data_IF_379511939087
#
_entry.id   IF_379511939087
#
_cell.length_a   1.000
_cell.length_b   1.000
_cell.length_c   1.000
_cell.angle_alpha   90.00
_cell.angle_beta   90.00
_cell.angle_gamma   90.00
#
_symmetry.space_group_name_H-M   'P 1'
#
loop_
_entity.id
_entity.type
_entity.pdbx_description
1 polymer ?
#
# COMPACT_ATOMS: atom_id res chain seq x y z
N UNK A 1 -2.28 -9.37 10.27
CA UNK A 1 -1.62 -9.65 8.77
C UNK A 1 -2.40 -8.30 7.82
N UNK A 2 -1.10 -7.21 7.62
CA UNK A 2 -1.71 -6.19 6.39
C UNK A 2 -1.47 -6.88 5.35
N UNK A 3 -2.43 -6.69 4.06
CA UNK A 3 -2.41 -6.48 3.01
C UNK A 3 -2.43 -5.72 1.83
N UNK A 4 -1.47 -5.54 1.02
CA UNK A 4 -1.26 -5.01 -0.04
C UNK A 4 -2.56 -4.55 -0.82
N UNK A 5 -2.95 -3.35 -1.51
CA UNK A 5 -4.18 -2.99 -1.68
C UNK A 5 -4.51 -3.51 -3.11
N UNK A 6 -2.86 -3.15 -3.68
CA UNK A 6 -3.18 -3.38 -5.01
C UNK A 6 -3.28 -4.55 -5.30
N UNK A 7 -1.94 -5.50 -4.69
CA UNK A 7 -2.04 -7.16 -5.64
C UNK A 7 -2.45 -7.95 -4.21
N UNK A 8 -2.94 -7.42 -3.19
CA UNK A 8 -3.85 -8.29 -1.62
C UNK A 8 -2.63 -9.74 -1.40
N UNK A 9 -1.01 -9.28 -1.67
CA UNK A 9 0.23 -9.75 -0.71
C UNK A 9 -0.27 -9.58 0.26
N UNK A 10 0.81 -10.57 1.32
CA UNK A 10 0.79 -10.17 2.71
C UNK A 10 1.72 -9.17 3.05
N UNK A 11 2.10 -8.74 3.85
CA UNK A 11 2.86 -7.50 4.06
C UNK A 11 3.54 -8.15 5.44
N UNK A 12 4.81 -8.07 5.50
CA UNK A 12 5.77 -8.30 6.57
C UNK A 12 6.29 -7.56 7.43
N UNK A 13 6.44 -7.48 8.58
CA UNK A 13 6.88 -6.35 9.07
C UNK A 13 8.09 -6.25 9.39
N UNK A 14 8.85 -5.24 9.30
CA UNK A 14 10.20 -4.78 8.91
C UNK A 14 10.73 -4.54 7.38
N UNK A 15 10.36 -5.25 6.18
CA UNK A 15 10.75 -5.04 4.74
C UNK A 15 9.91 -3.88 4.10
N UNK A 16 8.42 -3.83 4.43
CA UNK A 16 7.77 -3.46 3.81
C UNK A 16 7.40 -2.16 4.21
N UNK A 17 7.89 -1.48 5.58
CA UNK A 17 7.28 -0.44 6.23
C UNK A 17 7.27 0.95 5.36
N UNK A 18 8.89 1.12 4.12
CA UNK A 18 9.13 2.08 4.11
C UNK A 18 8.25 2.40 2.59
N UNK A 19 7.10 1.53 2.15
CA UNK A 19 6.28 2.16 1.59
C UNK A 19 5.10 2.01 1.69
N UNK A 20 4.71 3.50 2.30
CA UNK A 20 3.73 3.72 2.90
C UNK A 20 3.06 4.83 2.26
N UNK A 21 1.77 5.37 1.68
CA UNK A 21 1.04 6.26 1.48
C UNK A 21 0.25 6.94 2.52
N UNK A 22 -0.46 7.95 2.83
CA UNK A 22 -1.62 8.49 3.36
C UNK A 22 -2.78 8.99 2.93
N UNK A 23 -3.99 8.36 2.69
CA UNK A 23 -4.83 8.82 1.97
C UNK A 23 -6.66 8.21 2.83
N UNK A 24 -7.20 9.58 2.70
CA UNK A 24 -8.32 10.22 3.56
C UNK A 24 -7.99 9.98 5.06
N UNK A 25 -6.67 10.61 5.28
CA UNK A 25 -6.13 10.36 7.09
C UNK A 25 -6.43 8.67 7.46
N UNK A 26 -5.97 7.74 6.45
CA UNK A 26 -5.81 6.29 7.01
C UNK A 26 -4.22 6.37 6.44
N UNK A 27 -3.38 5.33 6.94
CA UNK A 27 -2.01 5.27 6.10
C UNK A 27 -2.18 3.65 5.80
N UNK A 28 -2.01 3.85 4.42
CA UNK A 28 -1.72 2.68 3.28
C UNK A 28 -0.14 2.11 3.49
N UNK A 29 0.04 0.81 3.61
CA UNK A 29 1.31 -0.07 3.37
C UNK A 29 1.33 -0.92 2.19
N UNK A 30 2.57 -0.66 1.44
CA UNK A 30 2.32 -1.27 -0.32
C UNK A 30 3.73 -2.70 0.04
N UNK A 31 3.66 -3.77 -0.88
CA UNK A 31 5.06 -4.36 -0.72
C UNK A 31 6.09 -3.91 -1.73
N UNK A 32 5.73 -2.91 -2.51
CA UNK A 32 6.58 -2.34 -3.14
C UNK A 32 6.61 -1.17 -3.83
N UNK A 33 7.52 -0.08 -4.29
CA UNK A 33 7.47 1.18 -4.47
C UNK A 33 6.12 1.21 -5.91
N UNK A 34 6.38 -0.25 -6.84
CA UNK A 34 5.27 0.61 -7.67
C UNK A 34 4.03 0.20 -7.50
N UNK A 35 3.35 -0.40 -6.69
CA UNK A 35 1.90 -0.57 -6.00
C UNK A 35 1.51 0.84 -5.66
N UNK A 36 2.76 1.26 -4.58
CA UNK A 36 2.07 2.70 -3.87
C UNK A 36 1.99 3.83 -5.19
N UNK A 37 2.84 3.83 -5.88
CA UNK A 37 2.70 5.03 -6.99
C UNK A 37 1.30 4.51 -7.93
N UNK A 38 1.13 2.96 -8.05
CA UNK A 38 -0.23 2.93 -8.82
C UNK A 38 -1.05 3.39 -7.58
N UNK A 39 -1.18 2.82 -6.41
CA UNK A 39 -2.43 2.99 -5.48
C UNK A 39 -2.38 4.76 -5.43
N UNK A 40 -1.39 5.17 -5.54
CA UNK A 40 -1.50 7.08 -5.40
C UNK A 40 -1.92 7.42 -6.57
N UNK A 41 -2.14 6.76 -8.12
CA UNK A 41 -2.23 7.15 -9.27
C UNK A 41 -4.37 6.97 -9.34
N UNK A 42 -4.35 6.08 -8.72
CA UNK A 42 -5.96 5.81 -8.76
C UNK A 42 -6.38 5.48 -7.37
N UNK A 43 -6.51 5.85 -5.89
CA UNK A 43 -6.87 5.46 -4.91
C UNK A 43 -7.73 5.08 -4.65
N UNK A 44 -9.02 5.52 -5.36
CA UNK A 44 -10.07 5.07 -5.14
C UNK A 44 -10.53 4.25 -6.07
N UNK A 45 -9.90 3.37 -6.67
CA UNK A 45 -9.72 1.62 -6.96
C UNK A 45 -9.85 0.77 -6.49
N UNK A 46 -9.07 1.11 -5.37
CA UNK A 46 -8.28 0.13 -4.35
C UNK A 46 -9.07 0.26 -2.83
N UNK A 47 -10.06 1.39 -2.76
CA UNK A 47 -10.43 1.41 -1.41
C UNK A 47 -11.49 0.84 -1.10
#
# INVERSE_FOLDING_TARGET
>A
MEKCPVCGEELYEGEDEQYVTEYQGEQFRFCSEDHRDEFESSPGEYT
#
